data_IF_785366173471
#
_entry.id   IF_785366173471
#
_cell.length_a   1.000
_cell.length_b   1.000
_cell.length_c   1.000
_cell.angle_alpha   90.00
_cell.angle_beta   90.00
_cell.angle_gamma   90.00
#
_symmetry.space_group_name_H-M   'P 1'
#
loop_
_entity.id
_entity.type
_entity.pdbx_description
1 polymer ?
#
# COMPACT_ATOMS: atom_id res chain seq x y z
N UNK A 1 59.46 56.51 -1.46
CA UNK A 1 59.74 55.78 0.17
C UNK A 1 59.69 56.99 1.17
N UNK A 2 58.52 57.18 1.97
CA UNK A 2 58.71 58.25 2.58
C UNK A 2 59.75 57.26 4.05
N UNK A 3 60.88 57.81 4.46
CA UNK A 3 61.52 57.90 5.52
C UNK A 3 60.64 57.23 7.07
N UNK A 4 60.65 56.00 7.62
CA UNK A 4 60.24 55.80 8.53
C UNK A 4 60.46 56.77 9.92
N UNK A 5 59.36 57.68 10.09
CA UNK A 5 59.29 58.59 11.26
C UNK A 5 59.06 57.84 12.78
N UNK A 6 59.85 57.69 13.67
CA UNK A 6 59.77 57.18 14.56
C UNK A 6 59.76 58.53 15.26
N UNK A 7 58.65 58.07 16.76
CA UNK A 7 58.44 59.72 17.03
C UNK A 7 59.28 59.82 18.13
N UNK A 8 59.66 61.13 18.76
CA UNK A 8 60.88 61.61 19.24
C UNK A 8 60.54 61.32 21.03
N UNK A 9 59.60 60.86 21.04
CA UNK A 9 59.26 60.12 22.58
C UNK A 9 60.03 58.67 22.89
N UNK A 10 59.71 57.82 21.57
CA UNK A 10 59.97 56.28 20.82
C UNK A 10 62.02 56.63 21.36
N UNK A 11 62.11 57.77 20.29
CA UNK A 11 63.98 57.91 20.16
C UNK A 11 64.91 57.74 21.65
N UNK A 12 63.71 59.37 22.37
CA UNK A 12 64.08 59.12 23.45
C UNK A 12 64.29 57.58 24.56
N UNK A 13 63.04 57.05 24.31
CA UNK A 13 62.81 55.72 25.27
C UNK A 13 64.19 54.86 25.06
N UNK A 14 64.15 54.55 23.52
CA UNK A 14 65.26 53.85 23.12
C UNK A 14 66.56 54.22 23.32
N UNK A 15 66.91 55.50 23.26
CA UNK A 15 68.71 55.57 23.16
C UNK A 15 69.22 55.53 24.88
N UNK A 16 68.21 56.61 25.65
CA UNK A 16 68.63 56.81 27.08
C UNK A 16 68.31 55.43 27.73
N UNK A 17 67.36 53.89 27.23
CA UNK A 17 67.87 52.89 27.79
C UNK A 17 69.11 52.29 27.64
N UNK A 18 69.21 52.21 29.06
CA UNK A 18 70.56 51.57 29.25
C UNK A 18 70.27 49.77 28.52
N UNK A 19 72.09 49.01 28.36
CA UNK A 19 71.98 48.00 27.58
C UNK A 19 71.21 47.11 28.04
N UNK A 20 71.20 46.64 29.10
CA UNK A 20 71.12 45.36 29.84
C UNK A 20 69.13 45.75 30.31
N UNK A 21 68.88 46.88 30.58
CA UNK A 21 67.19 47.06 30.26
C UNK A 21 66.52 46.43 29.25
N UNK A 22 67.63 47.29 28.09
CA UNK A 22 66.93 46.75 26.62
C UNK A 22 66.74 45.46 26.20
N UNK A 23 68.19 44.59 26.42
CA UNK A 23 67.82 43.45 26.68
C UNK A 23 67.42 42.03 27.12
N UNK A 24 66.44 42.70 28.68
CA UNK A 24 65.75 42.23 29.25
C UNK A 24 64.42 42.16 28.85
N UNK A 25 64.12 43.47 28.00
CA UNK A 25 62.27 43.85 27.82
C UNK A 25 62.55 42.99 25.67
N UNK A 26 63.78 43.06 25.23
CA UNK A 26 63.37 42.06 23.86
C UNK A 26 63.58 40.98 24.30
N UNK A 27 64.25 40.45 25.55
CA UNK A 27 63.65 38.98 25.87
C UNK A 27 62.46 38.19 26.11
N UNK A 28 61.48 39.55 27.16
CA UNK A 28 60.58 39.90 27.13
C UNK A 28 59.29 39.55 26.23
N UNK A 29 59.73 40.71 25.10
CA UNK A 29 58.92 40.58 24.25
C UNK A 29 59.13 38.92 23.18
N UNK A 30 59.98 39.00 22.85
CA UNK A 30 60.32 37.47 22.39
C UNK A 30 59.75 36.10 23.01
N UNK A 31 59.36 36.65 24.05
CA UNK A 31 58.70 35.37 25.37
C UNK A 31 57.34 35.60 24.68
N UNK A 32 56.86 37.20 25.00
CA UNK A 32 55.64 37.08 24.45
C UNK A 32 55.13 36.57 23.26
N UNK A 33 55.62 37.19 22.34
CA UNK A 33 55.71 36.71 20.66
C UNK A 33 55.79 34.90 20.55
N UNK A 34 56.65 34.36 20.65
CA UNK A 34 56.40 33.04 21.48
C UNK A 34 55.84 32.07 21.71
N UNK A 35 55.09 32.69 22.66
CA UNK A 35 53.80 32.07 23.31
C UNK A 35 52.58 32.28 22.70
N UNK A 36 52.32 33.64 22.14
CA UNK A 36 50.93 33.86 21.20
C UNK A 36 51.12 33.14 19.52
N UNK A 37 52.60 32.89 19.15
CA UNK A 37 52.99 31.94 18.02
C UNK A 37 52.22 30.49 18.41
N UNK A 38 52.75 29.74 19.76
CA UNK A 38 52.11 28.44 20.47
C UNK A 38 51.11 28.36 20.76
N UNK A 39 50.26 29.44 20.60
CA UNK A 39 48.49 29.54 21.17
C UNK A 39 48.20 29.63 19.89
N UNK A 40 48.46 30.59 18.68
CA UNK A 40 47.96 30.31 17.54
C UNK A 40 48.20 28.83 16.88
N UNK A 41 49.38 28.47 16.92
CA UNK A 41 49.31 26.94 16.54
C UNK A 41 48.18 25.77 17.15
N UNK A 42 47.92 25.98 18.28
CA UNK A 42 47.55 25.04 19.07
C UNK A 42 45.90 25.73 18.83
N UNK A 43 45.39 26.51 18.41
CA UNK A 43 44.38 27.50 17.93
C UNK A 43 44.00 26.68 16.70
N UNK A 44 45.17 26.44 15.59
CA UNK A 44 44.79 26.12 14.57
C UNK A 44 44.56 24.53 14.14
N UNK A 45 45.50 23.71 14.83
CA UNK A 45 45.02 22.64 15.27
C UNK A 45 43.53 21.92 15.76
N UNK A 46 43.14 22.68 16.64
CA UNK A 46 41.66 22.70 16.93
C UNK A 46 41.13 22.91 16.21
N UNK A 47 40.81 24.28 15.70
CA UNK A 47 39.71 24.17 14.12
C UNK A 47 40.01 23.38 13.50
N UNK A 48 40.71 23.01 12.74
CA UNK A 48 40.95 21.88 11.89
C UNK A 48 40.21 20.41 12.37
N UNK A 49 40.35 19.96 13.60
CA UNK A 49 39.58 19.01 14.46
C UNK A 49 38.00 19.70 14.36
N UNK A 50 37.92 20.73 14.54
CA UNK A 50 36.48 20.72 14.60
C UNK A 50 35.48 20.97 13.26
N UNK A 51 36.77 21.38 12.05
CA UNK A 51 36.07 21.39 10.93
C UNK A 51 35.71 20.05 10.63
N UNK A 52 36.55 18.93 10.94
CA UNK A 52 36.79 17.51 10.51
C UNK A 52 35.20 16.92 11.59
N UNK A 53 35.09 17.11 12.79
CA UNK A 53 33.86 16.35 13.42
C UNK A 53 32.65 17.24 12.74
N UNK A 54 32.49 18.50 12.63
CA UNK A 54 31.47 19.29 11.96
C UNK A 54 31.00 18.28 10.63
N UNK A 55 32.06 18.34 9.99
CA UNK A 55 31.72 17.93 7.93
C UNK A 55 31.28 16.53 8.62
N UNK A 56 31.78 15.48 9.67
CA UNK A 56 31.02 13.85 9.68
C UNK A 56 29.92 14.46 10.25
N UNK A 57 29.78 15.33 11.02
CA UNK A 57 27.89 14.97 11.57
C UNK A 57 27.34 15.82 10.36
N UNK A 58 27.34 16.81 9.59
CA UNK A 58 26.69 17.22 8.28
C UNK A 58 26.45 15.89 7.61
N UNK A 59 27.68 14.76 7.64
CA UNK A 59 27.60 13.59 6.61
C UNK A 59 26.27 12.70 7.29
N UNK A 60 26.41 12.37 8.55
CA UNK A 60 25.46 12.02 9.31
C UNK A 60 23.97 12.38 9.16
N UNK A 61 24.02 13.65 9.38
CA UNK A 61 22.40 14.55 8.91
C UNK A 61 21.82 14.16 7.99
N UNK A 62 22.87 14.34 6.88
CA UNK A 62 22.54 14.27 5.47
C UNK A 62 22.13 12.22 5.33
N UNK A 63 22.78 11.70 5.87
CA UNK A 63 22.48 9.82 5.84
C UNK A 63 20.73 9.89 6.87
N UNK A 64 20.70 10.44 7.87
CA UNK A 64 19.40 10.40 8.41
C UNK A 64 17.99 11.27 7.87
N UNK A 65 18.18 12.19 7.32
CA UNK A 65 17.09 13.19 6.60
C UNK A 65 16.82 11.92 5.14
N UNK A 66 17.87 11.30 4.44
CA UNK A 66 17.60 10.03 3.41
C UNK A 66 16.64 8.98 4.53
N UNK A 67 16.90 8.82 5.42
CA UNK A 67 16.06 7.46 5.91
C UNK A 67 14.68 8.17 6.87
N UNK A 68 15.05 8.97 7.06
CA UNK A 68 13.20 10.12 7.77
C UNK A 68 12.43 9.88 6.05
N UNK A 69 12.83 10.48 5.17
CA UNK A 69 11.99 10.37 4.10
C UNK A 69 12.00 8.78 3.72
N UNK A 70 12.65 8.07 3.81
CA UNK A 70 12.40 6.85 3.51
C UNK A 70 11.43 6.26 4.02
N UNK A 71 11.52 6.19 5.50
CA UNK A 71 10.39 5.77 6.39
C UNK A 71 9.07 6.44 6.25
N UNK A 72 9.04 7.89 5.93
CA UNK A 72 7.94 8.46 5.56
C UNK A 72 7.08 7.88 4.72
N UNK A 73 7.50 7.42 3.31
CA UNK A 73 6.99 6.76 2.16
C UNK A 73 6.52 5.34 2.64
N UNK A 74 7.45 5.10 3.31
CA UNK A 74 7.07 3.23 4.09
C UNK A 74 5.68 3.58 4.75
N UNK A 75 5.82 4.10 5.79
CA UNK A 75 4.30 4.04 6.50
C UNK A 75 3.41 4.72 5.85
N UNK A 76 3.65 5.92 4.58
CA UNK A 76 2.57 6.36 3.65
C UNK A 76 2.12 4.87 3.04
N UNK A 77 2.56 3.99 2.35
CA UNK A 77 2.53 3.05 1.89
C UNK A 77 1.71 1.61 2.84
N UNK A 78 2.27 1.40 4.36
CA UNK A 78 1.48 0.77 5.20
C UNK A 78 0.10 1.02 5.60
N UNK A 79 -0.19 2.32 5.45
CA UNK A 79 -1.12 2.96 5.70
C UNK A 79 -2.32 2.53 4.95
N UNK A 80 -2.25 3.17 3.38
CA UNK A 80 -3.11 2.62 2.32
C UNK A 80 -3.59 1.50 1.80
N UNK A 81 -2.03 0.10 2.09
CA UNK A 81 -2.36 -1.33 2.24
C UNK A 81 -3.43 -1.53 3.08
N UNK A 82 -3.14 -1.07 4.50
CA UNK A 82 -4.07 -1.12 5.72
C UNK A 82 -5.58 -0.87 5.39
N UNK A 83 -6.05 0.16 5.03
CA UNK A 83 -7.10 0.82 4.31
C UNK A 83 -7.49 -0.13 3.11
N UNK A 84 -7.11 -0.66 2.30
CA UNK A 84 -7.54 -1.71 1.00
C UNK A 84 -7.99 -2.79 1.71
N UNK A 85 -6.96 -3.52 2.67
CA UNK A 85 -7.35 -4.91 3.41
C UNK A 85 -8.85 -5.14 4.46
N UNK A 86 -8.66 -3.62 5.30
CA UNK A 86 -10.10 -3.21 5.73
C UNK A 86 -11.26 -3.15 4.93
N UNK A 87 -11.11 -2.38 3.65
CA UNK A 87 -11.95 -2.52 2.24
C UNK A 87 -12.52 -3.93 1.72
N UNK A 88 -11.06 -4.87 1.35
CA UNK A 88 -11.21 -5.91 1.49
C UNK A 88 -12.08 -6.92 1.94
N UNK A 89 -11.71 -6.48 3.47
CA UNK A 89 -12.70 -7.59 4.89
C UNK A 89 -13.75 -7.39 4.89
N UNK A 90 -14.50 -6.08 4.08
CA UNK A 90 -15.71 -5.74 4.46
C UNK A 90 -16.63 -6.14 3.22
N UNK A 91 -15.74 -5.94 2.15
CA UNK A 91 -16.66 -6.66 0.81
C UNK A 91 -16.18 -8.29 0.97
N UNK A 92 -15.52 -8.99 1.71
CA UNK A 92 -15.47 -10.43 1.48
C UNK A 92 -16.89 -10.70 2.27
N UNK A 93 -17.38 -9.88 3.64
CA UNK A 93 -18.05 -10.10 4.69
C UNK A 93 -19.69 -10.00 3.75
N UNK A 94 -19.92 -8.88 3.20
CA UNK A 94 -20.93 -8.80 2.52
C UNK A 94 -21.48 -10.16 1.62
N UNK A 95 -20.17 -10.09 1.01
CA UNK A 95 -20.41 -11.27 -0.68
C UNK A 95 -20.88 -12.84 0.20
N UNK A 96 -20.17 -13.09 1.22
CA UNK A 96 -20.81 -14.33 2.31
C UNK A 96 -21.86 -14.04 2.58
N UNK A 97 -22.65 -13.23 3.14
CA UNK A 97 -24.25 -12.95 3.50
C UNK A 97 -24.72 -12.92 2.23
N UNK A 98 -24.38 -12.60 1.24
CA UNK A 98 -25.19 -12.77 0.20
C UNK A 98 -24.94 -13.96 -0.67
N UNK A 99 -23.98 -14.68 -0.45
CA UNK A 99 -23.73 -16.22 -0.89
C UNK A 99 -24.25 -16.86 -0.22
N UNK A 100 -24.44 -16.77 1.08
CA UNK A 100 -25.40 -17.73 2.07
C UNK A 100 -26.97 -17.44 1.94
N UNK A 101 -27.36 -16.15 1.47
CA UNK A 101 -28.91 -15.92 1.14
C UNK A 101 -29.08 -16.37 -0.15
N UNK A 102 -28.04 -16.40 -1.09
CA UNK A 102 -28.34 -17.59 -2.39
C UNK A 102 -28.42 -18.77 -2.09
N UNK A 103 -27.81 -19.45 -1.39
CA UNK A 103 -27.84 -20.98 -0.92
C UNK A 103 -29.38 -21.13 -0.01
N UNK A 104 -29.43 -20.62 0.50
CA UNK A 104 -31.03 -20.48 1.29
C UNK A 104 -32.30 -20.55 0.15
N UNK A 105 -32.12 -19.90 -0.79
CA UNK A 105 -33.18 -19.36 -1.96
C UNK A 105 -32.75 -20.70 -2.72
N UNK A 106 -32.00 -21.07 -3.29
CA UNK A 106 -31.39 -22.17 -3.85
C UNK A 106 -31.74 -23.65 -3.03
N UNK A 107 -31.82 -23.91 -1.80
CA UNK A 107 -32.68 -24.70 -1.25
C UNK A 107 -34.24 -24.83 -1.12
N UNK A 108 -34.32 -23.64 -1.07
CA UNK A 108 -35.96 -23.36 -0.91
C UNK A 108 -36.62 -23.92 -2.03
N UNK A 109 -35.88 -23.36 -3.25
CA UNK A 109 -36.61 -23.76 -4.34
C UNK A 109 -36.28 -24.96 -5.15
N UNK A 110 -35.10 -25.68 -4.73
CA UNK A 110 -35.18 -27.07 -4.72
C UNK A 110 -36.03 -27.89 -4.28
N UNK A 111 -36.29 -27.90 -2.94
CA UNK A 111 -37.36 -28.38 -2.00
C UNK A 111 -38.88 -27.90 -2.68
N UNK A 112 -39.22 -26.76 -3.48
CA UNK A 112 -40.57 -26.54 -3.93
C UNK A 112 -40.38 -26.64 -5.50
N UNK A 113 -39.28 -27.29 -5.83
CA UNK A 113 -39.57 -27.88 -6.93
C UNK A 113 -39.17 -29.94 -6.98
N UNK A 114 -39.10 -30.39 -5.44
CA UNK A 114 -39.30 -32.23 -5.09
C UNK A 114 -40.48 -32.59 -5.70
N UNK A 115 -40.43 -33.18 -6.17
CA UNK A 115 -41.53 -34.22 -7.53
C UNK A 115 -42.58 -34.68 -5.67
N UNK A 116 -43.65 -34.09 -6.01
CA UNK A 116 -45.37 -34.57 -5.35
C UNK A 116 -45.52 -35.91 -5.67
N UNK A 117 -46.22 -36.58 -4.35
CA UNK A 117 -46.57 -37.92 -4.59
C UNK A 117 -47.98 -38.00 -5.28
N UNK A 118 -48.13 -38.53 -6.34
CA UNK A 118 -48.70 -38.64 -7.55
C UNK A 118 -48.07 -38.09 -8.78
N UNK A 119 -47.16 -36.88 -9.23
CA UNK A 119 -46.45 -37.08 -10.18
C UNK A 119 -46.57 -37.35 -11.05
N UNK A 120 -47.28 -37.66 -12.55
CA UNK A 120 -47.11 -38.52 -13.63
C UNK A 120 -45.77 -38.45 -14.48
N UNK A 121 -45.37 -39.80 -14.55
CA UNK A 121 -43.80 -39.46 -15.23
C UNK A 121 -43.19 -38.66 -16.52
N UNK A 122 -44.33 -38.45 -17.15
CA UNK A 122 -44.58 -37.16 -18.20
C UNK A 122 -43.85 -35.66 -17.75
N UNK A 123 -44.36 -35.27 -16.48
CA UNK A 123 -43.85 -34.28 -15.73
C UNK A 123 -42.46 -34.32 -14.99
N UNK A 124 -41.97 -35.02 -15.19
CA UNK A 124 -40.70 -35.32 -14.40
C UNK A 124 -39.34 -34.82 -15.04
N UNK A 125 -38.93 -34.09 -14.20
CA UNK A 125 -37.70 -33.12 -15.05
C UNK A 125 -38.08 -32.30 -16.13
N UNK A 126 -39.53 -31.38 -15.68
CA UNK A 126 -39.74 -30.18 -16.88
C UNK A 126 -39.57 -29.39 -15.66
N UNK A 127 -38.97 -28.13 -16.08
CA UNK A 127 -38.14 -27.06 -15.27
C UNK A 127 -39.15 -25.75 -15.49
N UNK A 128 -39.72 -25.81 -16.62
CA UNK A 128 -40.44 -24.52 -17.32
C UNK A 128 -41.73 -24.73 -17.45
N UNK A 129 -42.61 -23.59 -17.77
CA UNK A 129 -43.91 -23.20 -17.71
C UNK A 129 -44.02 -23.97 -19.06
N UNK A 130 -43.34 -23.23 -20.31
CA UNK A 130 -43.07 -23.54 -21.68
C UNK A 130 -43.28 -25.20 -21.85
N UNK A 131 -42.22 -26.34 -21.44
CA UNK A 131 -42.14 -27.39 -21.24
C UNK A 131 -43.25 -28.36 -20.76
N UNK A 132 -44.00 -27.71 -19.49
CA UNK A 132 -45.02 -28.03 -18.88
C UNK A 132 -46.64 -27.63 -20.11
N UNK A 133 -46.58 -26.63 -21.24
CA UNK A 133 -47.56 -26.68 -21.65
C UNK A 133 -47.04 -27.75 -22.90
N UNK A 134 -46.38 -27.99 -23.18
CA UNK A 134 -46.10 -28.30 -24.63
C UNK A 134 -46.25 -29.98 -24.35
N UNK A 135 -45.77 -31.19 -23.03
CA UNK A 135 -46.18 -31.99 -22.73
C UNK A 135 -47.86 -31.76 -22.73
N UNK A 136 -48.42 -31.13 -21.78
CA UNK A 136 -49.84 -31.14 -21.96
C UNK A 136 -50.42 -31.34 -23.53
N UNK A 137 -49.88 -30.35 -24.22
CA UNK A 137 -50.36 -30.57 -25.69
C UNK A 137 -49.89 -31.50 -26.39
N UNK A 138 -49.12 -32.40 -26.31
CA UNK A 138 -48.53 -33.80 -26.54
C UNK A 138 -49.83 -35.10 -25.75
N UNK A 139 -49.68 -34.73 -25.04
CA UNK A 139 -50.57 -36.04 -24.32
C UNK A 139 -52.15 -36.17 -24.53
N UNK A 140 -52.75 -34.34 -25.00
CA UNK A 140 -53.65 -34.24 -25.60
C UNK A 140 -53.97 -34.42 -26.65
N UNK A 141 -53.02 -34.77 -27.96
CA UNK A 141 -53.10 -35.02 -29.15
C UNK A 141 -53.28 -37.06 -29.00
N UNK A 142 -52.29 -37.60 -27.81
CA UNK A 142 -52.00 -38.39 -28.51
C UNK A 142 -53.11 -38.96 -27.59
N UNK A 143 -54.67 -38.53 -26.60
CA UNK A 143 -55.18 -38.70 -26.44
C UNK A 143 -56.36 -38.83 -26.95
N UNK A 144 -56.84 -37.45 -28.20
CA UNK A 144 -57.39 -37.75 -29.25
C UNK A 144 -57.38 -38.50 -30.41
N UNK A 145 -56.16 -39.08 -30.75
CA UNK A 145 -55.51 -40.06 -31.72
C UNK A 145 -55.94 -41.62 -31.24
N UNK A 146 -55.34 -41.94 -30.14
CA UNK A 146 -56.14 -43.02 -29.19
C UNK A 146 -57.66 -43.46 -29.17
N UNK A 147 -58.53 -42.07 -28.85
CA UNK A 147 -60.03 -42.22 -29.29
C UNK A 147 -60.85 -42.48 -30.36
N UNK A 148 -59.76 -41.70 -31.65
CA UNK A 148 -60.26 -42.12 -32.89
C UNK A 148 -60.23 -43.40 -33.23
N UNK A 149 -58.81 -43.75 -32.97
CA UNK A 149 -58.59 -44.99 -33.30
C UNK A 149 -59.28 -46.25 -32.61
N UNK A 150 -59.61 -46.25 -31.46
CA UNK A 150 -60.51 -47.11 -30.65
C UNK A 150 -61.80 -47.03 -31.56
N UNK A 151 -62.51 -45.87 -31.82
CA UNK A 151 -63.70 -45.30 -32.13
C UNK A 151 -63.87 -46.39 -34.09
N UNK A 152 -62.89 -45.79 -34.36
CA UNK A 152 -63.13 -46.79 -35.91
C UNK A 152 -62.48 -48.26 -36.06
N UNK A 153 -61.73 -48.75 -34.79
CA UNK A 153 -61.79 -50.71 -35.21
C UNK A 153 -62.63 -50.57 -34.29
N UNK A 154 -63.56 -50.33 -33.72
CA UNK A 154 -64.72 -50.86 -32.80
C UNK A 154 -65.95 -50.79 -34.32
N UNK A 155 -66.53 -49.69 -34.44
CA UNK A 155 -66.65 -49.28 -36.14
C UNK A 155 -66.58 -50.22 -37.29
N UNK A 156 -65.46 -50.60 -37.36
CA UNK A 156 -64.74 -51.93 -38.36
C UNK A 156 -65.76 -53.13 -37.38
N UNK A 157 -65.36 -53.60 -36.37
CA UNK A 157 -65.88 -54.76 -35.76
C UNK A 157 -67.21 -55.09 -35.88
N UNK A 158 -67.95 -54.03 -35.51
CA UNK A 158 -69.16 -54.26 -36.40
C UNK A 158 -69.73 -54.09 -37.76
N UNK A 159 -69.41 -53.59 -38.28
CA UNK A 159 -69.35 -53.92 -39.91
C UNK A 159 -69.03 -55.23 -40.17
N UNK A 160 -68.40 -56.09 -39.59
CA UNK A 160 -68.23 -57.34 -39.78
C UNK A 160 -68.46 -57.97 -39.51
N UNK A 161 -69.48 -57.81 -38.24
CA UNK A 161 -70.10 -58.74 -37.14
C UNK A 161 -72.35 -58.50 -37.72
N UNK A 162 -72.38 -57.41 -38.73
CA UNK A 162 -73.42 -57.17 -39.42
C UNK A 162 -73.33 -56.62 -40.82
N UNK A 163 -73.47 -57.68 -41.90
CA UNK A 163 -72.89 -57.13 -43.25
C UNK A 163 -74.26 -57.01 -43.98
#
# INVERSE_FOLDING_TARGET
MYPPVIADAEKVAILEQETDARRTQHAQDMAGVIRMMESALVLGDERDRLEEERDAFQVRIGKLKSRIVHLENDQADYEEKKKIFGDQTVELRMRTEELDAARAEVERLTAAMASCEGEHPAAAGLTTRAELVEAIAQLSADCVEGAVYAFENAKQQMMFLNP
#
